data_IF_255922950974
#
_entry.id   IF_255922950974
#
_cell.length_a   1.000
_cell.length_b   1.000
_cell.length_c   1.000
_cell.angle_alpha   90.00
_cell.angle_beta   90.00
_cell.angle_gamma   90.00
#
_symmetry.space_group_name_H-M   'P 1'
#
loop_
_entity.id
_entity.type
_entity.pdbx_description
1 polymer ?
#
# COMPACT_ATOMS: atom_id res chain seq x y z
N UNK A 1 14.07 -38.72 10.00
CA UNK A 1 13.26 -38.93 9.59
C UNK A 1 13.02 -40.30 8.73
N UNK A 2 11.65 -40.74 8.40
CA UNK A 2 11.02 -41.87 7.80
C UNK A 2 11.67 -41.49 6.09
N UNK A 3 12.04 -43.34 5.44
CA UNK A 3 12.68 -43.18 4.20
C UNK A 3 11.56 -42.40 3.32
N UNK A 4 10.58 -42.43 3.24
CA UNK A 4 8.98 -41.76 2.58
C UNK A 4 9.32 -39.99 2.75
N UNK A 5 9.59 -39.82 3.44
CA UNK A 5 9.66 -38.10 4.04
C UNK A 5 11.56 -37.88 2.86
N UNK A 6 12.56 -38.18 2.78
CA UNK A 6 13.86 -38.13 2.05
C UNK A 6 13.29 -38.61 1.13
N UNK A 7 12.38 -39.28 0.17
CA UNK A 7 12.42 -39.64 -0.76
C UNK A 7 11.56 -38.18 -1.37
N UNK A 8 10.61 -37.67 -0.69
CA UNK A 8 9.42 -36.55 -1.06
C UNK A 8 10.44 -35.08 -1.25
N UNK A 9 11.14 -34.67 0.04
CA UNK A 9 12.34 -33.70 0.18
C UNK A 9 13.23 -33.70 -1.20
N UNK A 10 13.70 -35.06 -1.50
CA UNK A 10 14.71 -34.50 -2.86
C UNK A 10 14.00 -34.61 -3.94
N UNK A 11 12.92 -34.81 -4.29
CA UNK A 11 12.05 -34.78 -5.27
C UNK A 11 11.21 -33.54 -5.48
N UNK A 12 10.86 -33.21 -4.36
CA UNK A 12 10.34 -31.62 -3.99
C UNK A 12 11.62 -30.51 -4.40
N UNK A 13 12.84 -30.13 -3.77
CA UNK A 13 13.75 -29.88 -3.84
C UNK A 13 14.29 -29.67 -5.33
N UNK A 14 14.09 -30.78 -6.09
CA UNK A 14 14.55 -30.76 -7.86
C UNK A 14 13.42 -30.14 -8.50
N UNK A 15 12.49 -29.80 -8.27
CA UNK A 15 11.34 -29.33 -8.71
C UNK A 15 11.65 -27.67 -8.92
N UNK A 16 11.17 -26.58 -10.19
CA UNK A 16 10.79 -25.49 -10.31
C UNK A 16 9.45 -25.59 -9.33
N UNK A 17 9.40 -24.96 -8.10
CA UNK A 17 8.40 -24.37 -6.99
C UNK A 17 8.09 -23.06 -7.47
N UNK A 18 6.69 -23.02 -7.83
CA UNK A 18 6.06 -21.60 -7.50
C UNK A 18 5.08 -21.38 -6.81
N UNK A 19 5.24 -20.80 -5.76
CA UNK A 19 3.85 -20.39 -4.67
C UNK A 19 3.40 -19.12 -5.04
N UNK A 20 2.03 -19.55 -5.45
CA UNK A 20 1.22 -18.74 -5.67
C UNK A 20 0.58 -18.17 -4.02
N UNK A 21 -0.08 -16.52 -3.96
CA UNK A 21 -0.90 -16.43 -3.15
C UNK A 21 -1.96 -15.99 -4.07
N UNK A 22 -3.32 -16.13 -3.57
CA UNK A 22 -4.43 -15.64 -3.96
C UNK A 22 -5.13 -14.44 -2.31
N UNK A 23 -5.91 -13.54 -2.96
CA UNK A 23 -6.99 -12.66 -2.19
C UNK A 23 -8.40 -12.88 -2.36
N UNK A 24 -9.00 -14.36 -2.76
CA UNK A 24 -10.32 -14.59 -2.44
C UNK A 24 -11.45 -13.80 -1.84
N UNK A 25 -11.12 -12.86 -0.76
CA UNK A 25 -11.81 -12.06 0.35
C UNK A 25 -11.82 -10.75 -0.65
N UNK A 26 -10.87 -10.29 -1.80
CA UNK A 26 -10.72 -9.17 -2.23
C UNK A 26 -12.03 -8.84 -2.97
N UNK A 27 -13.04 -8.38 -2.71
CA UNK A 27 -14.25 -8.21 -3.17
C UNK A 27 -14.22 -6.78 -4.59
N UNK A 28 -12.89 -5.88 -4.30
CA UNK A 28 -13.07 -5.18 -5.19
C UNK A 28 -11.58 -5.37 -6.38
N UNK A 29 -11.60 -4.75 -7.52
CA UNK A 29 -10.32 -5.25 -8.35
C UNK A 29 -9.35 -4.14 -8.01
N UNK A 30 -7.97 -4.29 -7.89
CA UNK A 30 -7.40 -4.04 -7.83
C UNK A 30 -7.25 -2.04 -8.18
N UNK A 31 -7.72 -1.98 -9.59
CA UNK A 31 -7.88 -0.69 -10.00
C UNK A 31 -9.37 -0.08 -9.32
N UNK A 32 -9.66 -0.58 -9.04
CA UNK A 32 -11.23 0.02 -8.20
C UNK A 32 -10.63 0.31 -6.60
N UNK A 33 -9.54 -0.34 -5.95
CA UNK A 33 -9.01 -0.13 -4.92
C UNK A 33 -8.06 0.90 -4.99
N UNK A 34 -7.36 1.21 -5.86
CA UNK A 34 -6.43 2.33 -5.87
C UNK A 34 -7.31 3.64 -6.62
N UNK A 35 -8.16 3.73 -7.45
CA UNK A 35 -8.63 4.79 -7.46
C UNK A 35 -9.70 5.52 -6.49
N UNK A 36 -10.47 4.51 -5.56
CA UNK A 36 -10.99 4.47 -4.64
C UNK A 36 -10.10 5.37 -3.08
N UNK A 37 -8.93 5.15 -3.08
CA UNK A 37 -7.86 5.42 -2.04
C UNK A 37 -7.50 6.76 -2.82
N UNK A 38 -7.06 6.44 -3.98
CA UNK A 38 -7.01 7.87 -4.67
C UNK A 38 -7.17 9.49 -4.34
N UNK A 39 -8.97 8.92 -4.71
CA UNK A 39 -9.89 10.10 -4.74
C UNK A 39 -10.08 10.64 -3.44
N UNK A 40 -10.27 9.29 -2.61
CA UNK A 40 -10.12 10.17 -1.03
C UNK A 40 -9.21 10.77 -0.41
N UNK A 41 -7.58 10.74 -1.02
CA UNK A 41 -6.71 11.31 -0.32
C UNK A 41 -6.73 12.46 -1.20
N UNK A 42 -6.90 12.55 -2.77
CA UNK A 42 -7.11 13.76 -3.45
C UNK A 42 -8.03 14.62 -2.57
N UNK A 43 -9.22 14.14 -2.09
CA UNK A 43 -10.85 15.16 -1.33
C UNK A 43 -10.09 15.22 0.00
N UNK A 44 -8.97 14.85 0.50
CA UNK A 44 -8.45 15.54 1.61
C UNK A 44 -7.61 16.68 1.25
N UNK A 45 -6.97 16.47 0.43
CA UNK A 45 -5.75 17.06 -0.18
C UNK A 45 -6.61 18.53 -0.51
N UNK A 46 -7.57 18.38 -1.29
CA UNK A 46 -8.56 19.52 -1.70
C UNK A 46 -8.76 20.75 -0.22
N UNK A 47 -9.07 19.56 0.68
CA UNK A 47 -9.56 20.15 1.83
C UNK A 47 -8.52 21.33 2.77
N UNK A 48 -7.45 20.86 2.70
CA UNK A 48 -6.48 21.12 3.23
C UNK A 48 -6.21 22.54 2.43
N UNK A 49 -6.15 22.60 0.99
CA UNK A 49 -5.91 23.48 0.34
C UNK A 49 -6.37 24.67 0.09
N UNK A 50 -8.12 24.26 0.22
CA UNK A 50 -9.41 25.23 0.82
C UNK A 50 -9.34 26.16 1.64
N UNK A 51 -8.51 25.94 2.55
CA UNK A 51 -8.29 26.96 3.65
C UNK A 51 -7.36 28.02 3.33
N UNK A 52 -7.18 29.16 2.57
CA UNK A 52 -6.99 30.14 2.12
C UNK A 52 -6.17 31.14 3.10
N UNK A 53 -5.59 30.43 5.02
CA UNK A 53 -4.93 30.84 5.57
C UNK A 53 -2.85 30.86 5.09
N UNK A 54 -2.37 31.75 4.90
CA UNK A 54 -1.49 31.74 4.27
C UNK A 54 -0.11 32.59 4.54
N UNK A 55 -0.30 32.18 6.43
CA UNK A 55 1.30 32.81 7.15
C UNK A 55 2.52 31.48 6.87
N UNK A 56 3.66 32.01 7.10
CA UNK A 56 4.17 30.95 6.57
C UNK A 56 4.81 29.72 7.50
N UNK A 57 3.75 29.80 8.61
CA UNK A 57 4.00 28.55 9.49
C UNK A 57 3.00 27.93 8.83
N UNK A 58 1.50 28.38 8.62
CA UNK A 58 0.37 27.50 7.99
C UNK A 58 0.88 27.23 6.56
N UNK A 59 1.28 27.64 5.30
CA UNK A 59 1.55 27.07 4.74
C UNK A 59 2.59 25.81 4.94
N UNK A 60 4.01 25.82 5.79
CA UNK A 60 4.50 24.76 6.51
C UNK A 60 3.71 23.63 7.07
N UNK A 61 2.35 23.84 7.74
CA UNK A 61 1.40 23.08 8.35
C UNK A 61 0.75 22.04 7.41
N UNK A 62 0.22 22.95 6.43
CA UNK A 62 -0.67 22.12 5.15
C UNK A 62 0.58 21.29 4.33
N UNK A 63 1.94 21.45 4.03
CA UNK A 63 2.40 20.82 3.17
C UNK A 63 2.64 19.30 4.50
N UNK A 64 3.37 19.83 5.26
CA UNK A 64 3.13 18.48 6.24
C UNK A 64 1.48 17.88 6.64
N UNK A 65 0.73 18.14 6.46
CA UNK A 65 -0.83 17.42 6.26
C UNK A 65 -0.93 16.81 5.12
N UNK A 66 -0.51 17.22 3.83
CA UNK A 66 -0.02 16.59 2.62
C UNK A 66 0.24 15.44 2.94
N UNK A 67 2.05 15.56 3.12
CA UNK A 67 2.55 14.57 3.59
C UNK A 67 2.03 13.39 3.99
N UNK A 68 1.62 13.67 5.05
CA UNK A 68 0.57 12.61 6.64
C UNK A 68 -0.37 12.21 5.78
N UNK A 69 -0.94 12.62 4.54
CA UNK A 69 -2.07 12.15 3.69
C UNK A 69 -1.55 10.98 3.18
N UNK A 70 -0.48 10.92 2.19
CA UNK A 70 0.82 10.42 1.20
C UNK A 70 1.08 9.18 2.16
N UNK A 71 1.83 8.93 3.37
CA UNK A 71 2.34 8.50 4.66
C UNK A 71 1.22 7.14 4.61
N UNK A 72 0.15 7.68 5.33
CA UNK A 72 -1.38 6.96 5.75
C UNK A 72 -1.33 6.08 3.94
N UNK A 73 -1.53 6.32 3.07
CA UNK A 73 -1.57 5.82 2.05
C UNK A 73 -0.39 4.75 1.58
N UNK A 74 0.48 4.89 2.66
CA UNK A 74 1.83 3.99 2.18
C UNK A 74 2.64 4.14 1.30
N UNK A 75 3.00 5.69 1.42
CA UNK A 75 3.80 6.59 0.51
C UNK A 75 5.27 7.01 1.70
N UNK A 76 6.22 6.16 1.50
CA UNK A 76 7.51 6.59 2.52
C UNK A 76 7.65 8.01 2.35
N UNK A 77 7.12 9.06 1.45
CA UNK A 77 7.92 10.71 1.23
C UNK A 77 8.90 10.97 1.77
N UNK A 78 9.86 10.20 1.78
CA UNK A 78 11.34 10.16 2.36
C UNK A 78 11.35 10.64 4.07
N UNK A 79 11.72 9.22 4.74
CA UNK A 79 12.24 9.42 5.99
C UNK A 79 14.02 9.81 5.85
#
# INVERSE_FOLDING_TARGET
MQLYEEILMHYLTSQECVISVDFPGLEHGVKEIVELASYQALSKIQKILMDDSLTDQECYNKIEEIVHVFENLGSDCGN
#
